data_IF_577901637557
#
_entry.id   IF_577901637557
#
_cell.length_a   1.000
_cell.length_b   1.000
_cell.length_c   1.000
_cell.angle_alpha   90.00
_cell.angle_beta   90.00
_cell.angle_gamma   90.00
#
_symmetry.space_group_name_H-M   'P 1'
#
loop_
_entity.id
_entity.type
_entity.pdbx_description
1 polymer ?
#
# COMPACT_ATOMS: atom_id res chain seq x y z
N UNK A 1 -18.92 0.58 -2.30
CA UNK A 1 -17.57 0.92 -2.51
C UNK A 1 -16.15 0.15 -1.51
N UNK A 2 -15.94 -0.34 -2.24
CA UNK A 2 -14.55 -0.41 -1.08
C UNK A 2 -13.37 0.01 -1.10
N UNK A 3 -13.07 0.17 0.46
CA UNK A 3 -11.72 0.77 0.95
C UNK A 3 -10.63 0.29 1.20
N UNK A 4 -9.14 0.67 0.43
CA UNK A 4 -8.41 -0.27 0.56
C UNK A 4 -7.25 0.38 1.19
N UNK A 5 -6.30 -0.12 1.62
CA UNK A 5 -4.74 0.01 1.58
C UNK A 5 -3.67 -0.26 0.83
N UNK A 6 -3.25 1.11 0.44
CA UNK A 6 -2.27 0.50 -0.70
C UNK A 6 -0.86 0.22 -0.13
N UNK A 7 0.15 -0.85 -1.04
CA UNK A 7 1.05 -1.19 -0.77
C UNK A 7 2.25 -0.60 -0.41
N UNK A 8 2.52 0.31 0.51
CA UNK A 8 3.91 0.95 1.21
C UNK A 8 4.76 0.72 1.89
N UNK A 9 5.89 0.58 0.95
CA UNK A 9 7.09 -0.16 1.68
C UNK A 9 7.56 0.43 2.48
N UNK A 10 8.09 0.19 3.61
CA UNK A 10 8.48 0.42 5.00
C UNK A 10 8.08 1.01 5.84
N UNK A 11 6.27 1.33 5.77
CA UNK A 11 5.05 2.11 6.15
C UNK A 11 4.13 0.92 6.63
N UNK A 12 3.68 0.28 5.03
CA UNK A 12 2.32 -0.57 5.55
C UNK A 12 2.80 -2.18 6.17
N UNK A 13 3.53 -2.13 6.98
CA UNK A 13 3.86 -3.64 7.29
C UNK A 13 2.63 -4.19 8.02
N UNK A 14 3.29 -5.19 8.15
CA UNK A 14 2.10 -6.39 8.78
C UNK A 14 1.80 -5.46 10.42
N UNK A 15 2.84 -5.13 11.18
CA UNK A 15 2.08 -4.58 12.69
C UNK A 15 1.63 -3.36 12.40
N UNK A 16 1.76 -2.48 11.42
CA UNK A 16 1.12 -1.48 11.12
C UNK A 16 -0.14 -1.53 10.51
N UNK A 17 -0.14 -2.41 9.81
CA UNK A 17 -2.14 -3.07 9.30
C UNK A 17 -2.46 -3.75 10.11
N UNK A 18 -2.33 -4.40 10.86
CA UNK A 18 -2.65 -5.27 12.44
C UNK A 18 -3.40 -4.13 13.22
N UNK A 19 -2.58 -3.04 13.86
CA UNK A 19 -2.75 -1.97 14.79
C UNK A 19 -3.24 -0.79 14.42
N UNK A 20 -3.60 -0.53 12.68
CA UNK A 20 -4.12 0.19 12.35
C UNK A 20 -6.10 -0.33 12.63
N UNK A 21 -5.95 -1.88 11.75
CA UNK A 21 -7.22 -2.05 12.17
C UNK A 21 -8.02 -2.30 13.59
N UNK A 22 -6.52 -2.61 14.30
CA UNK A 22 -7.37 -2.35 16.11
C UNK A 22 -8.06 -1.43 16.52
N UNK A 23 -7.46 -0.22 16.16
CA UNK A 23 -7.65 1.04 16.24
C UNK A 23 -8.90 1.95 15.69
N UNK A 24 -8.89 1.63 14.49
CA UNK A 24 -9.32 2.18 13.44
C UNK A 24 -10.48 1.45 12.77
N UNK A 25 -10.79 0.36 13.67
CA UNK A 25 -11.65 -0.73 13.30
C UNK A 25 -11.93 -0.76 12.13
N UNK A 26 -13.58 -1.39 11.33
CA UNK A 26 -13.34 -1.80 10.28
C UNK A 26 -13.56 -0.87 8.95
N UNK A 27 -12.65 0.26 8.92
CA UNK A 27 -12.76 1.38 8.16
C UNK A 27 -12.00 1.03 6.72
N UNK A 28 -11.01 0.30 6.94
CA UNK A 28 -10.35 -0.52 5.96
C UNK A 28 -11.04 -1.99 5.64
N UNK A 29 -11.08 -2.36 4.27
CA UNK A 29 -11.70 -3.48 4.00
C UNK A 29 -10.63 -4.49 3.19
N UNK A 30 -9.93 -4.19 3.19
CA UNK A 30 -8.08 -4.71 2.43
C UNK A 30 -7.12 -4.28 2.62
N UNK A 31 -6.52 -5.05 3.04
CA UNK A 31 -4.66 -4.16 3.10
C UNK A 31 -4.18 -5.04 2.11
N UNK A 32 -3.10 -4.47 1.59
CA UNK A 32 -1.99 -4.75 0.68
C UNK A 32 -0.89 -4.71 1.58
N UNK A 33 -0.11 -5.66 1.42
CA UNK A 33 0.81 -5.74 1.91
C UNK A 33 2.19 -5.28 0.74
N UNK A 34 3.27 -5.00 1.82
CA UNK A 34 4.21 -4.61 0.72
C UNK A 34 4.61 -5.68 -0.02
N UNK A 35 5.63 -5.44 -1.42
CA UNK A 35 5.49 -6.45 -2.29
C UNK A 35 7.02 -7.22 -1.66
N UNK A 36 6.76 -8.49 -2.04
CA UNK A 36 7.61 -9.14 -1.91
C UNK A 36 8.37 -10.12 -3.47
N UNK A 37 9.43 -10.14 -3.12
CA UNK A 37 10.30 -10.34 -4.27
C UNK A 37 11.83 -11.40 -4.48
N UNK A 38 12.16 -12.20 -5.25
CA UNK A 38 13.19 -12.74 -4.83
C UNK A 38 14.41 -12.04 -4.17
N UNK A 39 15.42 -12.61 -3.73
CA UNK A 39 16.60 -12.23 -3.29
C UNK A 39 17.23 -13.51 -2.68
N UNK A 40 18.50 -13.79 -3.57
CA UNK A 40 19.24 -15.28 -3.86
C UNK A 40 18.49 -16.34 -4.39
N UNK A 41 17.62 -16.21 -4.95
CA UNK A 41 16.32 -17.65 -5.44
C UNK A 41 15.10 -17.68 -4.33
N UNK A 42 14.92 -16.88 -3.45
CA UNK A 42 13.98 -17.23 -2.53
C UNK A 42 13.26 -15.45 -1.99
N UNK A 43 12.19 -15.84 -0.89
CA UNK A 43 11.53 -14.82 -0.77
C UNK A 43 12.44 -14.75 0.53
N UNK A 44 12.75 -13.86 1.51
CA UNK A 44 13.21 -12.99 2.46
C UNK A 44 12.40 -14.16 3.45
N UNK A 45 12.80 -13.88 5.03
CA UNK A 45 12.16 -14.67 5.87
C UNK A 45 10.99 -13.79 6.40
N UNK A 46 11.25 -12.21 6.27
CA UNK A 46 10.72 -11.43 7.20
C UNK A 46 9.84 -10.94 6.20
N UNK A 47 9.77 -10.79 5.20
CA UNK A 47 9.09 -10.38 4.21
C UNK A 47 7.83 -11.14 3.84
N UNK A 48 8.05 -12.43 4.11
CA UNK A 48 7.12 -13.85 3.67
C UNK A 48 6.13 -13.80 5.25
N UNK A 49 7.12 -13.73 6.02
CA UNK A 49 5.65 -13.23 7.98
C UNK A 49 5.30 -12.12 7.24
N UNK A 50 5.19 -10.95 6.89
CA UNK A 50 5.16 -9.99 6.91
C UNK A 50 3.62 -9.80 5.68
N UNK A 51 3.65 -11.06 4.86
CA UNK A 51 2.78 -11.44 3.73
C UNK A 51 1.87 -12.05 4.29
N UNK A 52 2.05 -13.16 5.79
CA UNK A 52 1.11 -14.14 6.02
C UNK A 52 0.32 -13.36 7.44
N UNK A 53 0.96 -12.65 7.85
CA UNK A 53 0.71 -12.12 9.20
C UNK A 53 -1.05 -11.72 9.75
N UNK A 54 -1.91 -11.53 8.35
CA UNK A 54 -2.78 -11.32 8.07
C UNK A 54 -3.46 -12.09 6.96
N UNK A 55 -4.81 -13.10 7.65
CA UNK A 55 -5.78 -13.60 6.45
C UNK A 55 -6.25 -13.09 5.46
N UNK A 56 -6.57 -11.32 5.81
CA UNK A 56 -7.76 -10.32 5.26
C UNK A 56 -6.63 -9.37 4.19
N UNK A 57 -5.04 -9.35 4.22
CA UNK A 57 -4.34 -8.85 3.15
C UNK A 57 -3.92 -9.70 1.72
N UNK A 58 -4.22 -8.61 1.09
CA UNK A 58 -3.54 -9.30 -0.32
C UNK A 58 -1.85 -9.19 -0.26
N UNK A 59 -0.90 -10.02 -0.67
CA UNK A 59 0.18 -10.13 -0.83
C UNK A 59 0.26 -9.72 -2.15
N UNK A 60 1.33 -8.32 -2.62
CA UNK A 60 1.96 -8.09 -3.79
C UNK A 60 3.05 -8.92 -3.76
N UNK A 61 3.61 -9.31 -5.52
CA UNK A 61 4.48 -9.53 -6.14
C UNK A 61 5.12 -8.75 -6.86
N UNK A 62 6.16 -8.22 -6.61
CA UNK A 62 6.98 -7.27 -7.98
C UNK A 62 8.25 -8.85 -8.64
N UNK A 63 7.65 -9.22 -9.53
CA UNK A 63 8.72 -10.09 -10.46
C UNK A 63 9.00 -9.35 -12.07
N UNK A 64 9.90 -10.03 -12.62
CA UNK A 64 10.62 -9.81 -14.03
C UNK A 64 9.97 -10.73 -15.26
N UNK A 65 9.66 -11.61 -14.59
CA UNK A 65 9.69 -12.80 -15.49
C UNK A 65 8.71 -13.77 -15.14
N UNK A 66 8.05 -14.87 -16.20
CA UNK A 66 7.21 -16.29 -15.40
C UNK A 66 8.09 -17.26 -14.26
N UNK A 67 9.25 -17.30 -14.80
CA UNK A 67 9.57 -18.15 -13.77
C UNK A 67 10.19 -17.31 -12.59
N UNK A 68 10.16 -15.78 -12.28
CA UNK A 68 10.34 -15.57 -11.01
C UNK A 68 9.08 -15.78 -10.24
N UNK A 69 8.05 -14.93 -11.11
CA UNK A 69 6.27 -15.28 -10.49
C UNK A 69 6.27 -16.55 -10.12
N UNK A 70 6.52 -17.79 -11.01
CA UNK A 70 5.86 -18.83 -10.31
C UNK A 70 7.16 -19.29 -9.06
N UNK A 71 8.10 -19.11 -8.72
CA UNK A 71 8.20 -19.13 -7.41
C UNK A 71 8.21 -18.48 -6.44
N UNK A 72 7.41 -16.98 -6.53
CA UNK A 72 7.03 -16.03 -5.71
C UNK A 72 5.54 -17.06 -5.33
N UNK A 73 5.02 -16.78 -6.22
CA UNK A 73 3.52 -17.35 -6.05
C UNK A 73 3.36 -18.91 -4.99
N UNK A 74 4.29 -19.97 -5.83
CA UNK A 74 4.54 -20.84 -4.52
C UNK A 74 5.16 -21.17 -3.74
N UNK A 75 5.74 -20.24 -3.14
CA UNK A 75 6.36 -19.90 -1.80
C UNK A 75 5.16 -19.27 -1.15
N UNK A 76 4.27 -18.31 -1.57
CA UNK A 76 3.50 -17.71 -0.84
C UNK A 76 1.81 -19.33 -0.77
N UNK A 77 1.58 -19.42 -2.42
CA UNK A 77 0.33 -20.27 -1.85
C UNK A 77 1.21 -21.64 -0.81
N UNK A 78 2.22 -21.89 -0.85
CA UNK A 78 2.59 -22.97 0.54
C UNK A 78 2.51 -22.29 1.47
N UNK A 79 2.30 -20.97 1.95
CA UNK A 79 2.27 -20.56 2.84
C UNK A 79 0.80 -19.96 3.42
N UNK A 80 0.01 -20.30 2.90
CA UNK A 80 -1.41 -20.34 2.83
C UNK A 80 -2.29 -18.91 2.01
N UNK A 81 -1.48 -18.59 1.17
CA UNK A 81 -1.68 -17.17 0.58
C UNK A 81 -2.71 -17.56 -0.38
N UNK A 82 -3.52 -17.16 -0.48
CA UNK A 82 -4.64 -17.24 -2.05
C UNK A 82 -4.90 -16.11 -2.62
N UNK A 83 -4.68 -14.45 -2.38
CA UNK A 83 -5.25 -13.65 -2.46
C UNK A 83 -3.36 -13.02 -3.05
N UNK A 84 -3.27 -13.28 -4.42
CA UNK A 84 -1.88 -11.92 -4.62
C UNK A 84 -2.37 -11.09 -5.91
N UNK A 85 -1.33 -9.87 -5.60
CA UNK A 85 -1.64 -8.83 -6.53
C UNK A 85 -0.05 -8.48 -6.98
N UNK A 86 -0.30 -8.32 -8.41
CA UNK A 86 0.75 -8.51 -9.41
C UNK A 86 1.68 -6.65 -9.52
N UNK A 87 2.49 -6.35 -9.28
CA UNK A 87 2.72 -4.82 -9.08
C UNK A 87 3.21 -4.40 -10.89
N UNK A 88 2.49 -3.65 -11.17
CA UNK A 88 3.26 -3.97 -12.59
C UNK A 88 3.12 -1.73 -12.60
N UNK A 89 3.67 -1.49 -11.20
CA UNK A 89 3.70 0.14 -11.26
C UNK A 89 4.64 0.75 -10.79
N UNK A 90 5.73 0.56 -9.99
CA UNK A 90 6.63 0.39 -8.92
C UNK A 90 7.59 1.52 -10.19
N UNK A 91 7.75 2.46 -9.61
CA UNK A 91 8.55 3.41 -10.79
C UNK A 91 10.08 3.04 -9.76
N UNK A 92 10.28 2.57 -8.91
CA UNK A 92 11.84 2.56 -8.41
C UNK A 92 12.91 2.10 -9.01
N UNK A 93 14.19 3.13 -9.53
CA UNK A 93 14.86 2.71 -10.99
C UNK A 93 15.46 1.21 -10.62
N UNK A 94 16.04 0.97 -9.32
CA UNK A 94 16.36 -0.19 -9.02
C UNK A 94 15.62 -1.66 -9.84
N UNK A 95 14.00 -1.38 -9.06
CA UNK A 95 13.41 -2.52 -9.65
C UNK A 95 13.19 -2.21 -11.56
N UNK A 96 12.76 -1.09 -12.10
CA UNK A 96 12.62 -1.16 -13.37
C UNK A 96 13.67 -1.54 -14.57
N UNK A 97 15.05 -1.21 -13.24
CA UNK A 97 16.71 -1.69 -14.17
C UNK A 97 16.48 -3.12 -14.28
N UNK A 98 16.03 -4.16 -13.51
CA UNK A 98 15.82 -5.62 -13.18
C UNK A 98 14.78 -5.87 -13.52
N UNK A 99 13.89 -5.34 -14.52
CA UNK A 99 12.66 -5.46 -15.55
C UNK A 99 11.21 -5.81 -14.65
N UNK A 100 11.04 -5.36 -13.42
CA UNK A 100 10.48 -5.20 -12.42
C UNK A 100 9.34 -4.29 -12.30
N UNK A 101 8.29 -4.23 -11.67
CA UNK A 101 6.91 -3.18 -11.50
C UNK A 101 6.59 -2.73 -12.86
N UNK A 102 7.08 -1.13 -12.85
CA UNK A 102 7.23 -0.48 -14.16
C UNK A 102 8.20 -0.93 -16.02
N UNK A 103 9.02 -1.57 -15.18
CA UNK A 103 9.89 -2.34 -16.25
C UNK A 103 9.39 -3.18 -16.91
N UNK A 104 8.55 -4.34 -16.37
CA UNK A 104 7.40 -5.26 -16.67
C UNK A 104 6.47 -4.75 -17.09
N UNK A 105 6.23 -4.11 -16.91
CA UNK A 105 4.80 -3.07 -17.36
C UNK A 105 4.59 -2.74 -19.30
N UNK A 106 6.53 -2.52 -19.12
CA UNK A 106 6.88 -1.69 -19.92
C UNK A 106 7.64 -2.87 -21.47
N UNK A 107 6.89 -3.89 -21.00
CA UNK A 107 7.49 -5.38 -22.25
C UNK A 107 6.18 -6.32 -22.13
N UNK A 108 5.26 -6.06 -23.10
CA UNK A 108 4.15 -6.65 -22.69
C UNK A 108 4.46 -8.39 -23.59
N UNK A 109 5.65 -8.61 -24.02
CA UNK A 109 5.32 -9.68 -24.14
C UNK A 109 5.69 -11.02 -23.15
N UNK A 110 6.91 -10.03 -22.18
CA UNK A 110 6.92 -10.91 -20.67
C UNK A 110 6.22 -10.90 -19.91
N UNK A 111 5.31 -9.70 -19.95
CA UNK A 111 3.86 -9.95 -19.34
C UNK A 111 2.98 -10.91 -19.75
N UNK A 112 2.94 -10.91 -20.91
CA UNK A 112 1.82 -11.76 -20.95
C UNK A 112 2.37 -13.38 -20.83
N UNK A 113 3.98 -13.78 -20.88
CA UNK A 113 4.46 -14.93 -20.09
C UNK A 113 3.90 -15.10 -18.70
N UNK A 114 4.37 -14.56 -17.89
CA UNK A 114 3.75 -13.76 -16.55
C UNK A 114 2.53 -14.14 -15.99
N UNK A 115 1.49 -13.60 -16.51
CA UNK A 115 -0.07 -13.36 -16.97
C UNK A 115 -0.32 -15.24 -17.45
N UNK A 116 0.65 -15.74 -18.57
CA UNK A 116 -0.18 -17.19 -18.47
C UNK A 116 0.36 -18.08 -17.63
N UNK A 117 1.41 -18.11 -16.92
CA UNK A 117 1.67 -18.76 -15.53
C UNK A 117 0.70 -18.70 -14.13
N UNK A 118 0.18 -17.21 -14.25
CA UNK A 118 -1.20 -17.15 -13.52
C UNK A 118 -1.87 -18.74 -13.37
N UNK A 119 -2.53 -19.36 -14.71
CA UNK A 119 -3.07 -20.12 -14.69
C UNK A 119 -2.92 -21.55 -14.24
N UNK A 120 -1.28 -21.42 -13.42
CA UNK A 120 -0.75 -22.75 -12.41
C UNK A 120 -1.26 -22.50 -11.44
N UNK A 121 -1.85 -21.43 -10.49
CA UNK A 121 -2.60 -21.42 -9.21
C UNK A 121 -4.01 -21.35 -9.66
N UNK A 122 -4.65 -22.21 -9.96
CA UNK A 122 -5.97 -22.22 -9.89
C UNK A 122 -7.44 -21.52 -8.60
N UNK A 123 -6.54 -21.62 -7.71
CA UNK A 123 -7.07 -21.81 -6.06
C UNK A 123 -6.97 -20.05 -5.89
N UNK A 124 -5.82 -19.16 -6.43
CA UNK A 124 -5.55 -17.86 -6.47
C UNK A 124 -6.10 -16.61 -6.44
N UNK A 125 -6.48 -16.12 -6.28
CA UNK A 125 -7.28 -14.51 -6.66
C UNK A 125 -6.66 -13.75 -7.10
N UNK A 126 -5.75 -13.47 -8.36
CA UNK A 126 -4.86 -12.67 -8.43
C UNK A 126 -6.11 -11.23 -8.84
N UNK A 127 -5.09 -10.35 -8.60
CA UNK A 127 -5.60 -8.37 -9.05
C UNK A 127 -4.32 -7.98 -9.48
N UNK A 128 -4.14 -7.09 -10.02
CA UNK A 128 -3.01 -6.45 -10.58
C UNK A 128 -2.91 -4.75 -10.83
N UNK A 129 -1.99 -4.53 -9.99
CA UNK A 129 -1.56 -2.72 -9.87
C UNK A 129 -0.63 -1.81 -10.61
N UNK A 130 -1.17 -1.41 -11.67
CA UNK A 130 -0.21 -0.57 -12.71
C UNK A 130 -0.39 1.63 -12.36
N UNK A 131 0.19 2.08 -13.49
CA UNK A 131 0.20 3.11 -13.83
C UNK A 131 -0.46 3.36 -15.30
N UNK A 132 -0.29 4.93 -15.61
CA UNK A 132 -1.26 5.41 -16.81
C UNK A 132 0.03 4.55 -17.96
N UNK A 133 0.92 4.42 -17.47
CA UNK A 133 1.89 4.48 -19.00
C UNK A 133 1.08 2.81 -19.58
N UNK A 134 1.53 2.67 -20.67
CA UNK A 134 1.12 1.72 -21.67
C UNK A 134 -0.01 0.67 -21.36
N UNK A 135 -0.73 1.33 -20.77
CA UNK A 135 -2.29 0.74 -20.76
C UNK A 135 -3.31 0.40 -21.68
N UNK A 136 -3.09 0.87 -23.04
CA UNK A 136 -3.45 0.35 -24.20
C UNK A 136 -2.87 -0.70 -24.59
N UNK A 137 -1.34 -1.47 -24.46
CA UNK A 137 -0.84 -2.79 -24.88
C UNK A 137 -1.55 -3.36 -23.21
N UNK A 138 -1.12 -3.37 -21.93
CA UNK A 138 -1.43 -4.11 -21.49
C UNK A 138 -3.05 -4.58 -20.97
N UNK A 139 -4.35 -3.63 -21.09
CA UNK A 139 -5.10 -3.80 -20.88
C UNK A 139 -5.63 -5.29 -21.73
N UNK A 140 -5.67 -5.74 -22.64
CA UNK A 140 -6.15 -6.21 -23.60
C UNK A 140 -5.76 -8.02 -22.64
N UNK A 141 -3.86 -7.84 -22.45
CA UNK A 141 -3.41 -9.14 -22.08
C UNK A 141 -3.97 -9.49 -20.56
N UNK A 142 -4.50 -8.63 -19.49
CA UNK A 142 -4.33 -8.70 -18.10
C UNK A 142 -6.16 -8.61 -18.69
N UNK A 143 -7.65 -8.79 -19.31
CA UNK A 143 -8.29 -8.86 -19.76
C UNK A 143 -8.63 -10.20 -19.95
N UNK A 144 -7.76 -10.73 -20.95
CA UNK A 144 -7.59 -12.25 -21.25
C UNK A 144 -7.16 -13.41 -20.18
N UNK A 145 -6.36 -12.88 -18.97
CA UNK A 145 -5.28 -13.28 -18.35
C UNK A 145 -6.67 -13.91 -16.74
N UNK A 146 -6.11 -14.63 -15.49
CA UNK A 146 -6.56 -14.97 -14.46
C UNK A 146 -6.88 -13.77 -13.56
N UNK A 147 -6.61 -12.48 -13.92
CA UNK A 147 -6.76 -11.45 -13.08
C UNK A 147 -8.11 -11.00 -12.45
N UNK A 148 -8.64 -10.76 -11.31
CA UNK A 148 -9.95 -10.44 -11.57
C UNK A 148 -10.47 -8.90 -11.05
N UNK A 149 -9.17 -8.18 -10.78
CA UNK A 149 -9.56 -6.39 -10.64
C UNK A 149 -8.17 -5.65 -11.10
N UNK A 150 -8.40 -4.70 -11.39
CA UNK A 150 -7.40 -3.58 -11.67
C UNK A 150 -6.95 -2.72 -11.33
N UNK A 151 -5.90 -1.92 -10.04
CA UNK A 151 -5.82 -1.05 -9.50
C UNK A 151 -4.75 -0.02 -10.18
N UNK A 152 -5.37 0.90 -10.68
CA UNK A 152 -4.93 2.14 -11.67
C UNK A 152 -4.06 3.75 -10.38
N UNK A 153 -3.35 3.53 -10.07
CA UNK A 153 -2.80 4.47 -9.83
C UNK A 153 -2.51 5.55 -11.38
N UNK A 154 -3.43 6.50 -10.74
CA UNK A 154 -4.16 7.88 -12.16
C UNK A 154 -3.03 8.50 -12.26
N UNK A 155 -1.42 8.25 -11.95
CA UNK A 155 -0.35 9.01 -12.91
C UNK A 155 0.83 7.95 -13.76
N UNK A 156 1.13 9.02 -14.29
CA UNK A 156 2.68 8.58 -15.25
C UNK A 156 3.79 8.24 -14.63
N UNK A 157 5.00 7.42 -14.73
CA UNK A 157 5.87 6.96 -14.23
C UNK A 157 6.98 8.06 -13.84
N UNK A 158 6.88 9.29 -14.42
CA UNK A 158 7.43 10.13 -14.18
C UNK A 158 7.31 11.41 -13.43
N UNK A 159 5.70 11.10 -13.02
CA UNK A 159 5.52 11.62 -12.36
C UNK A 159 5.99 11.43 -10.83
N UNK A 160 5.91 10.15 -10.56
CA UNK A 160 5.94 9.60 -9.33
C UNK A 160 4.89 9.43 -8.55
N UNK A 161 5.53 10.75 -7.54
CA UNK A 161 3.91 11.07 -6.51
C UNK A 161 3.52 12.16 -6.82
N UNK A 162 4.26 12.91 -7.13
CA UNK A 162 4.10 15.08 -7.95
C UNK A 162 2.81 14.53 -8.65
N UNK A 163 2.16 16.17 -8.52
CA UNK A 163 0.84 16.30 -9.41
C UNK A 163 -0.12 15.70 -9.25
N UNK A 164 -1.02 16.10 -10.06
CA UNK A 164 -2.52 15.83 -9.65
C UNK A 164 -2.42 14.07 -9.83
N UNK A 165 -3.78 13.64 -9.83
CA UNK A 165 -4.36 12.17 -10.42
C UNK A 165 -5.26 12.92 -11.92
N UNK A 166 -4.48 12.02 -13.15
CA UNK A 166 -5.34 12.62 -14.38
C UNK A 166 -6.31 11.49 -14.39
N UNK A 167 -7.74 12.20 -14.48
CA UNK A 167 -9.12 11.48 -14.13
C UNK A 167 -9.53 11.52 -15.13
N UNK A 168 -9.23 12.03 -16.00
CA UNK A 168 -9.62 12.22 -17.60
C UNK A 168 -9.02 10.53 -18.60
N UNK A 169 -7.60 10.06 -18.16
CA UNK A 169 -7.15 9.20 -18.60
C UNK A 169 -7.61 7.75 -17.92
N UNK A 170 -8.28 8.26 -16.55
CA UNK A 170 -8.44 6.64 -16.01
C UNK A 170 -9.96 6.54 -16.30
N UNK A 171 -10.62 7.82 -16.76
CA UNK A 171 -12.26 7.72 -17.25
C UNK A 171 -12.05 7.42 -18.61
N UNK A 172 -10.81 7.62 -19.44
CA UNK A 172 -10.70 6.58 -20.80
C UNK A 172 -10.72 5.58 -20.35
N UNK A 173 -9.51 4.68 -19.58
CA UNK A 173 -9.11 3.64 -19.29
C UNK A 173 -10.45 2.78 -18.89
N UNK A 174 -11.09 3.40 -17.66
CA UNK A 174 -12.04 2.55 -17.26
C UNK A 174 -13.48 2.27 -18.14
N UNK A 175 -13.81 3.51 -19.59
CA UNK A 175 -14.48 3.05 -20.52
C UNK A 175 -14.27 1.65 -21.67
N UNK A 176 -12.70 1.73 -21.68
CA UNK A 176 -12.16 0.44 -22.53
C UNK A 176 -12.00 -0.74 -21.74
N UNK A 177 -12.62 -0.94 -20.29
CA UNK A 177 -12.19 -2.13 -19.82
C UNK A 177 -13.37 -3.02 -19.35
N UNK A 178 -13.79 -4.09 -19.47
CA UNK A 178 -14.29 -4.61 -18.33
C UNK A 178 -14.22 -4.76 -16.94
N UNK A 179 -12.86 -5.37 -16.44
CA UNK A 179 -12.17 -5.39 -15.59
C UNK A 179 -12.90 -4.69 -14.10
N UNK A 180 -12.83 -4.93 -12.99
CA UNK A 180 -13.41 -4.27 -11.67
C UNK A 180 -12.47 -3.81 -11.46
N UNK A 181 -12.47 -1.82 -11.48
CA UNK A 181 -11.63 -1.28 -10.90
C UNK A 181 -11.70 -0.61 -9.89
N UNK A 182 -10.26 -0.69 -9.52
CA UNK A 182 -9.70 0.02 -8.52
C UNK A 182 -9.09 1.76 -8.79
N UNK A 183 -9.61 2.89 -8.21
CA UNK A 183 -9.24 3.99 -8.33
C UNK A 183 -8.34 4.39 -7.00
N UNK A 184 -6.81 4.71 -7.40
CA UNK A 184 -5.79 5.05 -6.49
C UNK A 184 -4.96 6.25 -7.13
N UNK A 185 -5.13 7.44 -5.91
CA UNK A 185 -4.52 8.56 -6.37
C UNK A 185 -5.07 9.55 -5.48
N UNK A 186 -3.93 10.56 -4.85
CA UNK A 186 -4.49 11.55 -4.46
C UNK A 186 -5.72 11.75 -3.07
N UNK A 187 -5.80 10.82 -2.67
CA UNK A 187 -7.07 10.63 -1.73
C UNK A 187 -6.23 11.03 -0.60
N UNK A 188 -6.69 12.02 0.16
CA UNK A 188 -5.82 12.25 1.73
C UNK A 188 -7.08 13.38 2.65
N UNK A 189 -8.38 13.07 1.80
CA UNK A 189 -9.89 13.51 2.59
C UNK A 189 -10.91 12.59 2.47
N UNK A 190 -11.70 13.12 3.33
CA UNK A 190 -13.51 12.59 2.62
C UNK A 190 -13.64 13.42 1.27
N UNK A 191 -13.79 14.55 1.86
CA UNK A 191 -13.82 15.34 0.41
C UNK A 191 -13.64 14.70 -0.93
N UNK A 192 -12.25 14.36 -0.99
CA UNK A 192 -11.58 14.18 -2.25
C UNK A 192 -12.20 12.68 -2.48
N UNK A 193 -12.48 11.49 -1.29
CA UNK A 193 -12.71 10.05 -1.64
C UNK A 193 -14.52 10.71 -2.03
N UNK A 194 -15.41 11.26 -2.08
CA UNK A 194 -16.41 11.66 -2.16
C UNK A 194 -16.69 11.90 -3.70
N UNK A 195 -15.76 12.71 -3.86
CA UNK A 195 -15.52 13.53 -5.13
C UNK A 195 -14.96 12.22 -6.25
N UNK A 196 -14.56 11.66 -5.93
CA UNK A 196 -14.27 10.04 -6.91
C UNK A 196 -15.36 9.43 -6.61
N UNK A 197 -16.00 8.99 -6.18
CA UNK A 197 -16.57 8.11 -5.45
C UNK A 197 -18.38 8.66 -6.62
N UNK A 198 -18.42 9.99 -6.41
CA UNK A 198 -19.64 10.33 -6.90
C UNK A 198 -19.44 10.15 -8.80
N UNK A 199 -18.02 10.38 -8.94
CA UNK A 199 -17.85 11.06 -10.60
C UNK A 199 -17.67 9.48 -11.09
N UNK A 200 -16.83 7.89 -9.90
CA UNK A 200 -17.20 6.88 -10.70
C UNK A 200 -18.04 6.08 -9.65
N UNK A 201 -19.16 6.02 -9.59
CA UNK A 201 -20.22 5.08 -8.85
C UNK A 201 -19.94 3.30 -8.63
N UNK A 202 -19.50 2.95 -10.05
CA UNK A 202 -19.42 1.37 -10.37
C UNK A 202 -18.07 1.31 -10.01
N UNK A 203 -16.71 2.29 -9.80
CA UNK A 203 -15.60 1.08 -9.12
C UNK A 203 -16.18 0.31 -8.12
N UNK A 204 -15.25 -0.71 -8.35
CA UNK A 204 -14.77 -1.91 -7.07
C UNK A 204 -14.30 -1.59 -6.04
N UNK A 205 -13.57 -0.63 -5.94
CA UNK A 205 -13.08 0.48 -5.00
C UNK A 205 -12.13 1.56 -5.10
N UNK A 206 -11.76 2.13 -4.19
CA UNK A 206 -10.73 3.29 -4.06
C UNK A 206 -10.10 2.61 -3.18
N UNK A 207 -8.29 2.93 -3.62
CA UNK A 207 -6.84 2.55 -2.73
C UNK A 207 -6.32 3.59 -2.50
N UNK A 208 -6.13 3.97 -1.12
CA UNK A 208 -5.67 4.84 0.06
C UNK A 208 -4.40 4.76 0.29
N UNK A 209 -3.39 5.43 -0.21
CA UNK A 209 -1.55 5.25 0.21
C UNK A 209 -1.64 6.11 1.40
N UNK A 210 -0.22 7.45 0.97
CA UNK A 210 -0.08 8.23 1.47
C UNK A 210 -0.93 8.83 2.87
N UNK A 211 -2.33 9.20 2.19
CA UNK A 211 -3.42 9.59 3.00
C UNK A 211 -3.78 8.73 4.03
N UNK A 212 -3.81 7.46 4.08
CA UNK A 212 -4.14 7.02 5.44
C UNK A 212 -2.74 6.97 6.29
N UNK A 213 -1.16 7.33 5.78
CA UNK A 213 0.00 7.56 6.79
C UNK A 213 -0.33 9.02 6.95
N UNK A 214 -0.71 10.26 6.42
CA UNK A 214 -1.34 10.95 6.64
C UNK A 214 -2.09 11.55 7.82
N UNK A 215 -3.39 10.67 7.36
CA UNK A 215 -4.64 10.53 8.34
C UNK A 215 -4.88 9.22 8.52
N UNK A 216 -4.14 8.70 9.50
CA UNK A 216 -4.98 7.66 9.75
C UNK A 216 -6.33 6.79 9.81
N UNK A 217 -7.39 7.66 10.34
CA UNK A 217 -8.59 8.02 10.95
C UNK A 217 -9.40 7.84 9.14
N UNK A 218 -8.87 8.30 8.49
CA UNK A 218 -9.42 8.75 7.42
C UNK A 218 -10.88 7.60 6.56
N UNK A 219 -10.19 6.24 6.67
CA UNK A 219 -10.86 5.09 6.31
C UNK A 219 -12.17 5.15 7.37
N UNK A 220 -11.81 4.91 8.63
CA UNK A 220 -12.75 5.02 9.12
C UNK A 220 -13.61 6.33 9.13
N UNK A 221 -13.37 8.03 9.16
CA UNK A 221 -14.18 8.73 8.39
C UNK A 221 -15.11 8.74 7.76
N UNK A 222 -14.36 8.14 6.49
CA UNK A 222 -15.45 7.82 5.45
C UNK A 222 -16.76 7.03 5.21
N UNK A 223 -16.17 5.88 6.12
CA UNK A 223 -17.19 4.65 6.16
C UNK A 223 -18.51 6.00 7.51
N UNK A 224 -18.10 6.41 8.25
CA UNK A 224 -18.98 7.38 9.36
C UNK A 224 -19.64 8.35 8.97
N UNK A 225 -19.43 8.65 7.58
CA UNK A 225 -19.58 10.11 6.93
C UNK A 225 -18.97 11.43 7.43
N UNK A 226 -18.11 11.37 8.67
CA UNK A 226 -17.86 12.64 9.51
C UNK A 226 -16.34 12.48 9.90
N UNK A 227 -16.34 13.78 9.71
CA UNK A 227 -14.52 13.96 10.25
C UNK A 227 -14.74 14.10 11.43
N UNK A 228 -13.12 13.00 11.75
CA UNK A 228 -13.08 12.89 13.43
C UNK A 228 -12.40 14.64 14.11
N UNK A 229 -12.67 15.04 15.13
CA UNK A 229 -11.89 16.48 15.44
C UNK A 229 -10.20 15.80 15.68
N UNK A 230 -9.76 17.56 15.74
CA UNK A 230 -8.28 17.23 16.17
C UNK A 230 -8.07 16.44 17.15
N UNK A 231 -7.96 16.39 18.46
CA UNK A 231 -8.20 15.47 19.34
C UNK A 231 -8.50 14.49 19.41
N UNK A 232 -9.63 13.70 18.79
CA UNK A 232 -9.78 12.25 18.47
C UNK A 232 -8.91 11.48 17.09
N UNK A 233 -8.42 12.44 16.29
CA UNK A 233 -7.19 12.06 15.48
C UNK A 233 -6.25 12.16 16.45
N UNK A 234 -5.45 12.47 17.06
CA UNK A 234 -4.40 13.01 17.76
C UNK A 234 -4.43 11.60 19.21
N UNK A 235 -5.46 11.48 19.42
CA UNK A 235 -5.56 10.29 20.22
C UNK A 235 -5.53 8.98 19.86
N UNK A 236 -5.95 8.45 19.10
CA UNK A 236 -5.69 8.13 18.28
C UNK A 236 -4.76 7.36 17.67
N UNK A 237 -3.80 8.23 17.21
CA UNK A 237 -2.24 8.45 16.28
C UNK A 237 -1.78 7.75 17.67
N UNK A 238 -1.66 7.96 18.63
CA UNK A 238 -0.75 8.17 19.99
C UNK A 238 -1.07 6.90 20.17
N UNK A 239 -2.58 6.48 20.41
CA UNK A 239 -2.78 4.55 20.46
C UNK A 239 -1.95 3.82 19.72
N UNK A 240 -2.40 3.94 18.43
CA UNK A 240 -1.67 2.78 17.10
C UNK A 240 -0.06 3.41 17.66
N UNK A 241 0.38 4.31 17.61
CA UNK A 241 2.19 4.51 17.94
C UNK A 241 2.52 3.75 19.47
N UNK A 242 1.78 3.70 20.51
CA UNK A 242 2.07 3.28 21.42
C UNK A 242 1.61 1.54 21.55
N UNK A 243 1.10 1.06 20.67
CA UNK A 243 0.94 -0.63 19.92
C UNK A 243 2.22 -0.96 19.22
N UNK A 244 2.46 -0.12 18.02
CA UNK A 244 3.56 -0.02 17.74
C UNK A 244 4.50 0.21 18.15
N UNK A 245 5.36 1.15 19.06
CA UNK A 245 6.18 0.91 19.95
C UNK A 245 6.84 -0.06 20.57
N UNK A 246 5.93 -0.52 21.44
CA UNK A 246 5.57 -1.76 22.22
C UNK A 246 5.84 -3.13 21.35
N UNK A 247 5.28 -3.46 20.50
CA UNK A 247 5.86 -4.47 19.72
C UNK A 247 6.99 -4.78 18.99
N UNK A 248 7.58 -3.26 19.09
CA UNK A 248 8.98 -3.28 18.47
C UNK A 248 10.11 -2.99 19.39
N UNK A 249 9.62 -2.67 20.48
CA UNK A 249 10.73 -3.11 21.89
C UNK A 249 10.88 -4.30 22.67
N UNK A 250 9.83 -5.40 21.71
CA UNK A 250 9.69 -6.50 21.97
C UNK A 250 10.18 -7.57 21.23
N UNK A 251 10.11 -6.96 19.80
CA UNK A 251 11.02 -8.22 19.08
C UNK A 251 12.48 -7.11 18.21
N UNK A 252 12.43 -6.74 18.83
CA UNK A 252 13.86 -5.78 18.17
C UNK A 252 14.83 -5.70 19.46
N UNK A 253 16.03 -6.11 18.61
CA UNK A 253 17.59 -5.77 19.68
C UNK A 253 18.08 -4.22 19.78
N UNK A 254 17.67 -3.63 20.65
CA UNK A 254 18.56 -2.46 21.18
C UNK A 254 18.01 -1.33 20.24
N UNK A 255 18.73 -0.23 21.31
CA UNK A 255 17.74 1.65 20.46
C UNK A 255 17.58 1.46 18.93
N UNK A 256 18.92 1.34 18.39
CA UNK A 256 19.25 1.63 17.22
C UNK A 256 18.11 0.94 16.25
N UNK A 257 17.73 -0.15 16.48
CA UNK A 257 16.75 -1.43 15.44
C UNK A 257 15.33 -0.22 15.68
N UNK A 258 14.66 -0.28 16.88
CA UNK A 258 13.18 0.61 17.31
C UNK A 258 13.52 1.96 16.90
N UNK A 259 14.74 2.48 16.82
CA UNK A 259 14.46 4.04 16.08
C UNK A 259 14.17 3.60 14.97
N UNK A 260 14.86 3.07 14.18
CA UNK A 260 14.79 2.75 12.40
C UNK A 260 13.49 2.11 12.30
N UNK A 261 12.81 1.41 13.13
CA UNK A 261 11.66 0.98 12.55
C UNK A 261 10.47 2.13 12.95
N UNK A 262 10.11 2.48 14.34
CA UNK A 262 9.18 3.55 14.90
C UNK A 262 9.10 5.04 14.46
N UNK A 263 10.59 5.41 13.71
CA UNK A 263 10.56 6.50 12.94
C UNK A 263 9.70 7.46 11.78
N UNK A 264 9.87 6.21 11.06
CA UNK A 264 9.04 6.07 10.01
C UNK A 264 7.27 6.18 10.24
N UNK A 265 6.90 5.84 11.36
CA UNK A 265 5.32 5.99 11.39
C UNK A 265 5.19 7.83 11.44
N UNK A 266 6.49 8.45 11.46
CA UNK A 266 5.94 10.02 12.26
C UNK A 266 6.12 10.77 11.07
N UNK A 267 5.98 10.42 9.49
CA UNK A 267 7.16 11.01 8.53
C UNK A 267 5.90 11.45 7.68
N UNK A 268 4.58 11.35 7.83
CA UNK A 268 3.43 11.99 7.32
C UNK A 268 2.52 12.59 8.10
N UNK A 269 2.58 12.68 9.40
CA UNK A 269 1.99 13.36 10.53
C UNK A 269 2.71 14.82 10.80
N UNK A 270 2.94 15.09 10.16
CA UNK A 270 3.81 16.69 10.51
C UNK A 270 2.52 17.41 10.63
N UNK A 271 1.56 17.77 9.86
CA UNK A 271 0.15 18.10 10.31
C UNK A 271 -1.03 17.89 11.51
N UNK A 272 -0.55 16.88 12.00
CA UNK A 272 -1.27 16.16 13.34
C UNK A 272 -0.58 16.69 14.05
N UNK A 273 0.95 16.42 14.33
CA UNK A 273 1.37 16.48 15.53
C UNK A 273 2.65 17.74 15.64
N UNK A 274 2.48 18.85 14.59
CA UNK A 274 3.04 19.93 14.75
C UNK A 274 4.77 19.77 13.81
N UNK A 275 4.56 20.73 13.92
CA UNK A 275 6.48 21.23 12.72
C UNK A 275 7.67 20.61 13.86
N UNK A 276 7.16 21.23 14.87
CA UNK A 276 8.20 21.07 16.51
C UNK A 276 8.30 19.59 17.07
N UNK A 277 7.63 19.05 17.20
CA UNK A 277 7.53 17.93 17.48
C UNK A 277 7.87 16.97 16.46
N UNK A 278 7.53 16.68 14.93
CA UNK A 278 8.25 15.71 13.98
C UNK A 278 9.51 16.06 14.60
N UNK A 279 9.97 17.67 14.31
CA UNK A 279 11.36 18.10 13.85
C UNK A 279 12.42 17.16 14.84
N UNK A 280 11.83 17.19 16.38
CA UNK A 280 12.24 16.59 17.38
C UNK A 280 12.34 15.06 17.56
N UNK A 281 11.74 14.43 16.61
CA UNK A 281 11.31 13.06 16.48
C UNK A 281 12.69 12.45 14.97
N UNK A 282 12.13 13.27 14.29
CA UNK A 282 12.99 12.98 13.26
C UNK A 282 14.75 13.04 13.64
N UNK A 283 15.25 14.29 14.49
CA UNK A 283 16.57 14.31 15.07
C UNK A 283 17.05 13.04 16.35
N UNK A 284 15.77 12.64 16.87
CA UNK A 284 16.37 11.85 17.97
C UNK A 284 17.14 10.57 17.71
N UNK A 285 18.38 10.62 18.47
CA UNK A 285 19.21 9.32 18.36
C UNK A 285 19.77 8.40 19.55
N UNK A 286 18.77 8.77 20.42
CA UNK A 286 18.20 7.73 21.79
C UNK A 286 16.91 7.90 21.81
N UNK A 287 16.45 6.60 22.63
CA UNK A 287 14.72 6.04 23.09
C UNK A 287 14.92 7.23 23.92
N UNK A 288 15.65 7.91 24.92
CA UNK A 288 15.61 9.11 25.95
C UNK A 288 14.44 10.21 25.43
N UNK A 289 15.86 10.90 23.73
CA UNK A 289 15.30 11.79 23.22
C UNK A 289 14.28 11.44 21.93
N UNK A 290 14.29 10.06 21.82
CA UNK A 290 12.42 10.21 21.00
C UNK A 290 11.50 9.80 22.07
N UNK A 291 11.43 9.27 23.17
CA UNK A 291 10.29 9.23 24.23
C UNK A 291 10.16 10.79 24.64
N UNK A 292 11.11 11.80 25.31
CA UNK A 292 10.70 13.03 25.12
C UNK A 292 10.14 14.01 23.97
N UNK A 293 10.17 13.69 22.78
CA UNK A 293 9.87 14.48 21.83
C UNK A 293 7.98 13.26 21.73
N UNK A 294 8.31 12.68 21.79
CA UNK A 294 6.57 12.05 21.44
C UNK A 294 5.94 12.45 22.86
N UNK A 295 6.47 12.62 23.94
CA UNK A 295 5.44 13.24 25.32
C UNK A 295 5.54 14.55 25.38
N UNK A 296 6.45 15.35 24.07
CA UNK A 296 6.13 16.79 23.98
C UNK A 296 5.04 17.07 22.89
N UNK A 297 4.13 16.28 22.40
CA UNK A 297 3.27 16.52 21.38
C UNK A 297 1.72 16.72 22.04
N UNK A 298 1.39 18.02 22.05
CA UNK A 298 0.26 18.64 22.29
C UNK A 298 -0.81 18.67 21.40
N UNK A 299 -1.88 18.87 22.35
CA UNK A 299 -3.11 18.91 21.07
C UNK A 299 -3.38 20.07 21.22
N UNK A 300 -3.33 20.37 19.53
CA UNK A 300 -3.19 21.39 18.62
C UNK A 300 -4.45 22.18 18.92
N UNK A 301 -4.52 23.06 19.45
CA UNK A 301 -6.09 23.86 19.76
C UNK A 301 -6.93 23.60 18.42
#
# INVERSE_FOLDING_TARGET
MKIISAPLQGFTEAPWRRFHAEVYGSGVDTYCAPFVRLEHGAIRPRDLRDSIAEPRAVSQIICRDAEEFSSLASELTAAGINRIDLNLGCPFPPQVKHGRGAGLAADPQRLASVLDAMNQFPEVEFSAKMRLDNWAELLPLLESSPVKSLAIHARYRQQQYSGEADLQEFATIKAETKLPLIFNGGISSRREFDDIASGFPDLAGIMIGRGLMSRPSLAAEIRQGKDWSAADRLEAILDLHRKLFEYYSEKLCGPGQILSKIKPFWEYLEEEIGRKAAKQIRKANSLTAYNAAVSSIDYLP
#
